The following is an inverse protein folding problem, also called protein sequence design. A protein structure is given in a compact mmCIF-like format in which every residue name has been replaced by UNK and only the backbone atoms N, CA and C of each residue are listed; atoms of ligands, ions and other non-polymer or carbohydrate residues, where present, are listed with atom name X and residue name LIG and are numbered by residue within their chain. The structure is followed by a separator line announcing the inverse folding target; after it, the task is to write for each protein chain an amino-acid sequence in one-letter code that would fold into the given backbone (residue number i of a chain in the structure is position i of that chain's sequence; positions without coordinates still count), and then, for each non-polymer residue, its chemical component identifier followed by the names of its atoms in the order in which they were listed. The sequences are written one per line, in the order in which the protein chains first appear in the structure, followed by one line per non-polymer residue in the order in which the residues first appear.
data_IF_260863353995
#
_entry.id   IF_260863353995
#
_cell.length_a   1.000
_cell.length_b   1.000
_cell.length_c   1.000
_cell.angle_alpha   90.00
_cell.angle_beta   90.00
_cell.angle_gamma   90.00
#
_symmetry.space_group_name_H-M   'P 1'
#
loop_
_entity.id
_entity.type
_entity.pdbx_description
1 polymer ?
#
# COMPACT_ATOMS: atom_id res chain seq x y z
N UNK A 1 -7.37 -30.70 -6.97
CA UNK A 1 -6.16 -29.55 -7.45
C UNK A 1 -4.97 -30.30 -6.53
N UNK A 2 -3.89 -30.24 -7.33
CA UNK A 2 -2.55 -30.48 -6.91
C UNK A 2 -1.88 -29.37 -6.21
N UNK A 3 -2.03 -29.50 -4.72
CA UNK A 3 -1.12 -28.40 -3.59
C UNK A 3 0.41 -28.23 -4.26
N UNK A 4 0.46 -27.07 -4.57
CA UNK A 4 1.50 -26.36 -5.19
C UNK A 4 3.03 -26.80 -4.27
N UNK A 5 3.98 -27.29 -4.19
CA UNK A 5 4.81 -27.19 -3.44
C UNK A 5 5.57 -25.97 -3.47
N UNK A 6 6.14 -24.90 -2.54
CA UNK A 6 7.28 -24.28 -2.72
C UNK A 6 7.95 -24.40 -1.86
N UNK A 7 9.39 -23.84 -2.18
CA UNK A 7 10.30 -24.57 -1.17
C UNK A 7 10.31 -22.86 -0.40
N UNK A 8 10.74 -23.46 1.31
CA UNK A 8 11.02 -21.87 2.08
C UNK A 8 11.53 -20.62 1.20
N UNK A 9 12.61 -21.24 0.36
CA UNK A 9 13.69 -20.05 -0.23
C UNK A 9 12.19 -18.97 -1.53
N UNK A 10 12.11 -20.30 -2.43
CA UNK A 10 11.05 -19.40 -3.05
C UNK A 10 9.47 -18.98 -2.36
N UNK A 11 9.22 -18.93 -1.28
CA UNK A 11 7.92 -18.56 -0.61
C UNK A 11 8.86 -16.91 -0.10
N UNK A 12 9.73 -17.28 0.60
CA UNK A 12 10.40 -15.92 0.75
C UNK A 12 11.05 -14.86 0.22
N UNK A 13 11.30 -15.59 -1.51
CA UNK A 13 11.33 -14.55 -2.27
C UNK A 13 10.27 -13.57 -2.82
N UNK A 14 9.45 -14.82 -3.12
CA UNK A 14 7.75 -14.43 -4.01
C UNK A 14 6.76 -14.49 -3.63
N UNK A 15 6.18 -14.56 -2.28
CA UNK A 15 5.18 -14.22 -1.44
C UNK A 15 5.52 -13.66 -0.09
N UNK A 16 6.48 -12.98 0.31
CA UNK A 16 6.54 -12.70 1.75
C UNK A 16 7.13 -11.39 1.68
N UNK A 17 6.60 -10.18 2.36
CA UNK A 17 7.04 -8.81 2.85
C UNK A 17 7.19 -8.30 3.73
N UNK A 18 8.00 -8.00 4.16
CA UNK A 18 8.41 -7.74 5.17
C UNK A 18 8.47 -5.92 5.43
N UNK A 19 7.79 -5.48 6.85
CA UNK A 19 7.62 -3.86 7.13
C UNK A 19 8.76 -3.22 6.65
N UNK A 20 10.01 -3.59 7.37
CA UNK A 20 11.00 -3.22 7.14
C UNK A 20 11.62 -2.44 5.71
N UNK A 21 11.19 -3.43 4.76
CA UNK A 21 11.53 -2.93 3.60
C UNK A 21 10.10 -2.62 2.91
N UNK A 22 8.78 -1.45 3.73
CA UNK A 22 8.07 -1.18 2.69
C UNK A 22 8.52 -0.25 2.89
N UNK A 23 9.02 0.36 2.02
CA UNK A 23 9.17 1.93 1.75
C UNK A 23 8.27 2.40 0.43
N UNK A 24 7.77 3.40 0.54
CA UNK A 24 6.55 3.86 -0.08
C UNK A 24 7.02 5.64 -0.74
N UNK A 25 5.89 6.41 -1.67
CA UNK A 25 6.10 6.95 -2.25
C UNK A 25 5.19 7.99 -1.22
N UNK A 26 5.79 9.31 -0.95
CA UNK A 26 5.33 10.57 -0.63
C UNK A 26 3.68 10.95 -1.42
N UNK A 27 4.45 10.82 -2.70
CA UNK A 27 3.21 11.47 -3.78
C UNK A 27 2.65 10.27 -4.46
N UNK A 28 1.84 9.49 -3.82
CA UNK A 28 1.17 8.69 -4.95
C UNK A 28 -0.01 9.32 -5.65
N UNK A 29 -0.59 10.21 -5.23
CA UNK A 29 -2.10 11.00 -5.07
C UNK A 29 -1.75 12.45 -5.11
N UNK A 30 -2.50 13.37 -5.81
CA UNK A 30 -2.82 14.73 -5.77
C UNK A 30 -3.24 15.60 -4.50
N UNK A 31 -3.52 14.93 -3.86
CA UNK A 31 -4.12 15.11 -2.55
C UNK A 31 -2.51 15.44 -1.49
N UNK A 32 -1.84 14.85 -1.63
CA UNK A 32 -0.58 14.68 -0.76
C UNK A 32 0.21 15.81 -0.67
N UNK A 33 -0.28 16.92 -2.19
CA UNK A 33 0.19 18.53 -2.06
C UNK A 33 0.32 18.83 -0.96
N UNK A 34 -0.89 18.39 -0.31
CA UNK A 34 -1.52 19.21 0.80
C UNK A 34 -1.06 18.77 1.74
N UNK A 35 -0.25 19.62 2.90
CA UNK A 35 -0.11 19.08 4.10
C UNK A 35 -0.69 18.35 4.97
N UNK A 36 -1.71 18.70 5.02
CA UNK A 36 -2.92 18.10 5.60
C UNK A 36 -3.31 16.96 5.54
N UNK A 37 -3.19 16.40 4.09
CA UNK A 37 -3.02 14.79 3.94
C UNK A 37 -1.80 14.01 3.26
N UNK A 38 -0.45 14.91 3.65
CA UNK A 38 1.16 13.96 4.27
C UNK A 38 0.84 12.97 4.39
N UNK A 39 1.24 11.89 3.23
CA UNK A 39 1.43 10.22 3.94
C UNK A 39 2.72 9.63 2.67
N UNK A 40 2.82 8.40 3.78
CA UNK A 40 3.03 7.75 2.46
C UNK A 40 2.89 6.51 2.00
N UNK A 41 2.76 5.85 0.78
CA UNK A 41 1.88 5.07 0.37
C UNK A 41 2.58 3.78 -0.37
N UNK A 42 2.61 2.59 0.22
CA UNK A 42 3.13 1.81 0.13
C UNK A 42 2.30 0.69 -0.33
N UNK A 43 2.06 -0.13 -2.02
CA UNK A 43 1.22 -0.50 -2.68
C UNK A 43 2.25 -2.31 -2.32
N UNK A 44 1.55 -2.90 -1.16
CA UNK A 44 2.35 -4.29 -0.49
C UNK A 44 1.41 -5.05 -1.69
N UNK A 45 0.19 -5.20 -1.91
CA UNK A 45 -0.40 -6.52 -2.99
C UNK A 45 -0.89 -5.33 -4.00
N UNK A 46 -1.14 -6.02 -5.41
CA UNK A 46 -1.60 -5.44 -6.34
C UNK A 46 -0.98 -3.76 -6.42
N UNK A 47 -1.15 -3.35 -8.14
CA UNK A 47 -1.61 -1.95 -7.96
C UNK A 47 -2.42 -1.65 -7.19
N UNK A 48 -2.76 0.03 -6.46
CA UNK A 48 -3.65 0.40 -6.45
C UNK A 48 -4.04 1.79 -7.79
N UNK A 49 -5.05 2.36 -7.39
CA UNK A 49 -5.49 3.27 -8.15
C UNK A 49 -4.74 4.72 -7.99
N UNK A 50 -3.27 4.82 -8.08
CA UNK A 50 -2.41 5.79 -7.88
C UNK A 50 -2.47 6.78 -9.16
N UNK A 51 -2.77 8.19 -9.23
CA UNK A 51 -2.31 9.06 -10.26
C UNK A 51 -0.53 9.20 -10.91
N UNK A 52 0.17 9.10 -9.82
CA UNK A 52 1.61 9.21 -10.07
C UNK A 52 1.97 7.42 -10.48
N UNK A 53 1.87 7.28 -11.48
CA UNK A 53 1.59 5.85 -11.74
C UNK A 53 3.20 5.51 -12.57
N UNK A 54 4.08 6.33 -12.44
CA UNK A 54 5.59 6.29 -13.16
C UNK A 54 6.55 6.52 -12.17
N UNK A 55 6.28 6.37 -10.52
CA UNK A 55 6.69 6.81 -9.51
C UNK A 55 7.34 4.79 -9.43
N UNK A 56 8.82 4.87 -9.91
CA UNK A 56 9.10 3.61 -8.96
C UNK A 56 8.88 3.07 -7.72
N UNK A 57 8.68 4.02 -6.71
CA UNK A 57 8.13 3.43 -5.63
C UNK A 57 6.80 2.97 -5.30
N UNK A 58 6.25 3.32 -5.72
CA UNK A 58 4.59 2.59 -5.73
C UNK A 58 4.57 1.21 -6.77
N UNK A 59 5.93 0.84 -7.43
CA UNK A 59 5.64 -0.51 -7.16
C UNK A 59 5.62 -1.57 -7.12
N UNK A 60 4.29 -2.57 -6.59
CA UNK A 60 3.99 -3.60 -5.89
C UNK A 60 5.10 -4.38 -5.11
N UNK A 61 4.87 -4.42 -3.69
CA UNK A 61 5.92 -5.62 -3.14
C UNK A 61 5.66 -6.86 -3.64
N UNK A 62 4.13 -6.94 -3.43
CA UNK A 62 4.41 -8.48 -4.11
C UNK A 62 3.42 -7.96 -5.61
N UNK A 63 3.40 -9.14 -6.60
CA UNK A 63 2.35 -8.61 -7.75
C UNK A 63 0.76 -8.72 -7.49
N UNK A 64 -0.01 -8.44 -8.65
CA UNK A 64 -1.45 -8.66 -8.77
C UNK A 64 -2.20 -9.77 -7.61
N UNK A 65 -3.18 -9.60 -6.19
CA UNK A 65 -4.10 -10.39 -6.36
C UNK A 65 -4.81 -10.35 -6.67
N UNK A 66 -6.35 -11.12 -7.11
CA UNK A 66 -7.82 -11.33 -7.59
C UNK A 66 -8.26 -10.85 -6.87
N UNK A 67 -9.27 -9.90 -7.20
CA UNK A 67 -10.58 -9.11 -6.46
C UNK A 67 -9.49 -8.11 -5.28
N UNK A 68 -8.56 -7.99 -5.14
CA UNK A 68 -8.24 -6.55 -3.98
C UNK A 68 -6.77 -6.62 -4.49
N UNK A 69 -6.20 -5.66 -3.41
CA UNK A 69 -5.07 -4.99 -3.65
C UNK A 69 -5.21 -4.79 -1.85
N UNK A 70 -3.38 -4.39 -1.14
CA UNK A 70 -3.32 -4.10 -0.32
C UNK A 70 -2.11 -2.95 0.20
N UNK A 71 -2.41 -1.59 0.48
CA UNK A 71 -1.44 -0.65 1.36
C UNK A 71 -1.37 -0.44 2.33
N UNK A 72 -0.12 0.02 2.84
CA UNK A 72 0.11 0.59 4.02
C UNK A 72 0.06 1.98 3.56
N UNK A 73 -0.80 2.57 4.69
CA UNK A 73 -0.79 4.30 4.63
C UNK A 73 -0.21 4.36 5.75
N UNK A 74 0.73 5.15 5.62
CA UNK A 74 1.66 5.57 6.25
C UNK A 74 1.53 7.35 6.82
N UNK A 75 1.39 8.13 7.68
CA UNK A 75 0.94 9.28 8.32
C UNK A 75 2.09 9.44 9.71
N UNK A 76 2.57 10.45 9.17
CA UNK A 76 3.27 11.36 10.70
C UNK A 76 2.20 10.76 11.87
N UNK A 77 3.35 10.98 12.98
CA UNK A 77 2.13 10.77 14.43
C UNK A 77 2.14 12.23 14.62
N UNK A 78 0.62 11.76 15.21
CA UNK A 78 0.04 13.72 15.67
C UNK A 78 -0.25 14.21 14.15
N UNK A 79 0.20 13.85 12.93
CA UNK A 79 -0.59 14.87 12.09
C UNK A 79 -1.81 15.35 11.35
N UNK A 80 -2.54 13.80 12.04
CA UNK A 80 -4.25 14.17 11.26
C UNK A 80 -4.44 13.75 9.75
N UNK A 81 -3.20 13.21 9.28
CA UNK A 81 -2.76 13.04 8.10
C UNK A 81 -4.02 11.98 7.53
N UNK A 82 -4.92 12.34 6.10
CA UNK A 82 -4.89 11.18 5.72
C UNK A 82 -5.92 11.06 4.33
N UNK A 83 -6.47 10.46 3.59
CA UNK A 83 -6.90 10.83 2.16
C UNK A 83 -7.96 12.18 2.45
N UNK A 84 -7.79 12.61 1.35
CA UNK A 84 -8.95 13.60 1.25
C UNK A 84 -10.36 13.06 0.46
N UNK A 85 -11.45 13.93 1.35
CA UNK A 85 -13.10 12.98 1.34
C UNK A 85 -12.85 12.61 -0.03
N UNK A 86 -13.16 11.18 -0.67
CA UNK A 86 -13.79 10.67 -1.52
C UNK A 86 -14.86 9.62 -1.93
N UNK A 87 -14.90 9.25 -3.05
CA UNK A 87 -15.82 7.93 -2.76
C UNK A 87 -15.72 6.46 -4.14
N UNK A 88 -15.68 5.36 -3.68
CA UNK A 88 -15.69 4.53 -4.85
C UNK A 88 -16.57 3.85 -4.63
N UNK A 89 -16.59 2.95 -5.89
CA UNK A 89 -17.47 1.87 -6.21
C UNK A 89 -17.24 0.53 -5.50
N UNK A 90 -15.74 0.15 -5.20
CA UNK A 90 -15.78 -1.17 -4.60
C UNK A 90 -15.53 -0.73 -3.23
N UNK A 91 -15.28 -1.80 -2.35
CA UNK A 91 -14.92 -1.69 -0.72
C UNK A 91 -13.95 -1.25 -0.52
N UNK A 92 -13.12 -0.13 0.36
CA UNK A 92 -12.45 0.25 0.89
C UNK A 92 -12.41 -0.12 2.40
N UNK A 93 -11.47 -0.95 3.34
CA UNK A 93 -11.25 -1.13 4.42
C UNK A 93 -10.24 -0.57 5.12
N UNK A 94 -10.44 0.47 6.29
CA UNK A 94 -8.91 0.79 6.96
C UNK A 94 -9.05 -0.37 8.28
N UNK A 95 -7.62 -0.35 8.33
CA UNK A 95 -7.11 -1.46 9.51
C UNK A 95 -6.32 -0.13 10.01
N UNK A 96 -6.50 0.06 11.57
CA UNK A 96 -5.53 0.60 12.36
C UNK A 96 -4.38 -0.43 12.89
N UNK A 97 -3.36 -0.24 11.96
CA UNK A 97 -2.13 -0.78 12.63
C UNK A 97 -1.25 -0.74 13.86
N UNK A 98 -0.64 0.86 14.15
CA UNK A 98 -0.12 1.72 14.58
C UNK A 98 -0.16 2.95 14.93
N UNK A 99 -0.30 3.48 16.05
CA UNK A 99 -0.39 4.71 16.22
C UNK A 99 -2.00 5.16 16.71
N UNK A 100 -2.23 6.65 16.73
CA UNK A 100 -3.24 6.83 16.82
C UNK A 100 -4.26 7.33 15.29
N UNK A 101 -5.21 7.22 14.94
CA UNK A 101 -5.58 8.40 13.33
C UNK A 101 -7.01 8.94 13.46
#
# INVERSE_FOLDING_TARGET
METLRVSPEDMEREHVVRYRDCKGSDLAYLDQRMPEHAREIVNVIGMNVTENTEDPLLKPKLGNAYGFSLVYNKAFAGSGSGPAFHSHQTEEVFIPMKGTW
#
